data_IF_940705553321
#
_entry.id   IF_940705553321
#
_cell.length_a   1.000
_cell.length_b   1.000
_cell.length_c   1.000
_cell.angle_alpha   90.00
_cell.angle_beta   90.00
_cell.angle_gamma   90.00
#
_symmetry.space_group_name_H-M   'P 1'
#
loop_
_entity.id
_entity.type
_entity.pdbx_description
1 polymer ?
#
# COMPACT_ATOMS: atom_id res chain seq x y z
N UNK A 1 -19.81 45.90 -1.15
CA UNK A 1 -18.27 45.57 -0.53
C UNK A 1 -18.61 44.64 0.02
N UNK A 2 -18.52 43.10 -0.56
CA UNK A 2 -18.58 42.18 0.69
C UNK A 2 -17.07 41.40 1.27
N UNK A 3 -16.35 41.46 1.74
CA UNK A 3 -15.24 41.38 1.90
C UNK A 3 -14.88 39.76 2.03
N UNK A 4 -13.73 39.39 1.36
CA UNK A 4 -13.68 37.89 1.08
C UNK A 4 -13.38 36.90 1.93
N UNK A 5 -13.85 35.81 2.03
CA UNK A 5 -13.93 34.94 2.72
C UNK A 5 -12.39 34.18 2.35
N UNK A 6 -11.53 33.64 2.83
CA UNK A 6 -10.34 33.26 2.76
C UNK A 6 -10.73 31.76 2.35
N UNK A 7 -10.20 31.03 0.91
CA UNK A 7 -10.46 29.98 0.86
C UNK A 7 -9.42 28.73 0.96
N UNK A 8 -9.53 29.03 2.55
CA UNK A 8 -8.30 27.65 2.56
C UNK A 8 -9.51 26.50 2.62
N UNK A 9 -8.70 25.77 1.48
CA UNK A 9 -8.99 24.05 1.38
C UNK A 9 -8.80 23.81 2.83
N UNK A 10 -10.01 23.31 3.81
CA UNK A 10 -9.88 22.44 4.75
C UNK A 10 -10.45 20.71 4.42
N UNK A 11 -9.61 19.50 4.21
CA UNK A 11 -10.29 18.73 3.71
C UNK A 11 -10.77 18.15 5.04
N UNK A 12 -11.95 17.63 4.72
CA UNK A 12 -13.47 16.92 5.67
C UNK A 12 -12.63 16.11 6.23
N UNK A 13 -11.77 15.91 6.85
CA UNK A 13 -10.82 14.76 7.72
C UNK A 13 -11.87 14.39 8.82
N UNK A 14 -12.38 13.53 8.73
CA UNK A 14 -12.82 12.53 9.77
C UNK A 14 -12.23 11.05 9.28
N UNK A 15 -11.28 10.88 10.54
CA UNK A 15 -10.31 9.97 10.38
C UNK A 15 -11.69 8.46 10.11
N UNK A 16 -11.30 8.00 9.23
CA UNK A 16 -11.45 6.48 8.45
C UNK A 16 -11.98 5.42 10.11
N UNK A 17 -13.27 5.47 10.48
CA UNK A 17 -13.57 4.65 11.23
C UNK A 17 -13.11 2.81 10.92
N UNK A 18 -12.15 2.77 11.20
CA UNK A 18 -11.78 1.17 11.16
C UNK A 18 -12.56 0.09 12.50
N UNK A 19 -13.81 -0.66 11.47
CA UNK A 19 -14.34 -1.70 12.60
C UNK A 19 -13.48 -2.61 12.69
N UNK A 20 -12.42 -2.47 14.06
CA UNK A 20 -11.41 -4.10 14.37
C UNK A 20 -12.11 -4.92 14.77
N UNK A 21 -12.19 -5.68 13.62
CA UNK A 21 -12.82 -7.38 13.86
C UNK A 21 -11.47 -7.75 15.30
N UNK A 22 -12.50 -8.67 16.21
CA UNK A 22 -11.93 -9.03 17.05
C UNK A 22 -10.44 -9.53 17.19
N UNK A 23 -9.55 -9.69 18.42
CA UNK A 23 -8.30 -10.02 18.82
C UNK A 23 -8.33 -11.77 18.26
N UNK A 24 -7.37 -11.86 17.18
CA UNK A 24 -7.01 -13.47 17.25
C UNK A 24 -6.09 -14.15 18.14
N UNK A 25 -6.53 -15.19 19.01
CA UNK A 25 -5.46 -15.88 19.75
C UNK A 25 -3.86 -15.51 19.41
N UNK A 26 -3.40 -14.89 20.57
CA UNK A 26 -2.14 -14.82 20.99
C UNK A 26 -0.88 -15.95 20.65
N UNK A 27 -1.40 -17.20 20.88
CA UNK A 27 -1.16 -18.59 20.65
C UNK A 27 -0.82 -19.05 19.27
N UNK A 28 -1.63 -18.85 18.83
CA UNK A 28 -1.99 -18.98 17.13
C UNK A 28 -1.09 -18.11 16.33
N UNK A 29 -0.94 -17.17 16.41
CA UNK A 29 0.21 -16.00 16.37
C UNK A 29 1.64 -16.88 15.81
N UNK A 30 2.25 -16.99 17.29
CA UNK A 30 3.49 -17.49 16.33
C UNK A 30 3.81 -18.44 15.96
N UNK A 31 2.87 -19.53 15.78
CA UNK A 31 3.16 -20.40 14.50
C UNK A 31 3.22 -20.12 13.14
N UNK A 32 2.47 -19.28 12.99
CA UNK A 32 2.06 -18.97 12.05
C UNK A 32 3.44 -17.60 11.10
N UNK A 33 3.82 -17.57 11.62
CA UNK A 33 4.95 -16.48 11.26
C UNK A 33 6.51 -17.37 11.26
N UNK A 34 7.24 -16.97 9.93
CA UNK A 34 8.41 -17.09 9.40
C UNK A 34 9.32 -16.31 8.84
N UNK A 35 9.98 -15.91 9.99
CA UNK A 35 11.36 -14.72 9.68
C UNK A 35 12.66 -14.75 9.16
N UNK A 36 12.82 -15.09 7.91
CA UNK A 36 13.89 -15.72 7.17
C UNK A 36 15.22 -14.29 7.18
N UNK A 37 16.62 -14.65 7.88
CA UNK A 37 17.35 -13.89 7.66
C UNK A 37 17.78 -14.14 6.47
N UNK A 38 18.25 -13.21 5.17
CA UNK A 38 19.26 -13.20 4.47
C UNK A 38 18.63 -12.49 3.23
N UNK A 39 19.41 -12.47 2.11
CA UNK A 39 18.49 -11.70 0.87
C UNK A 39 17.67 -12.11 0.11
N UNK A 40 16.63 -11.12 0.03
CA UNK A 40 15.22 -12.22 -0.56
C UNK A 40 15.40 -12.53 -2.41
N UNK A 41 16.55 -11.73 -3.22
CA UNK A 41 16.51 -12.77 -4.03
C UNK A 41 17.22 -13.84 -3.99
N UNK A 42 17.93 -14.36 -2.94
CA UNK A 42 18.12 -15.77 -2.89
C UNK A 42 17.00 -16.81 -1.66
N UNK A 43 16.60 -15.91 -1.13
CA UNK A 43 15.50 -16.56 -0.25
C UNK A 43 14.54 -16.81 -0.70
N UNK A 44 13.82 -16.34 -1.67
CA UNK A 44 12.57 -16.48 -2.42
C UNK A 44 12.58 -17.42 -3.07
N UNK A 45 13.85 -18.10 -3.56
CA UNK A 45 13.96 -19.75 -4.76
C UNK A 45 13.88 -20.75 -3.93
N UNK A 46 13.91 -20.50 -2.56
CA UNK A 46 13.43 -21.80 -1.37
C UNK A 46 12.01 -21.93 -1.08
N UNK A 47 10.97 -20.90 -1.63
CA UNK A 47 9.86 -20.52 -1.24
C UNK A 47 9.14 -21.52 -2.30
N UNK A 48 7.90 -22.45 -1.89
CA UNK A 48 7.62 -23.37 -2.99
C UNK A 48 6.85 -22.58 -3.69
N UNK A 49 6.20 -22.88 -5.19
CA UNK A 49 5.56 -22.25 -5.60
C UNK A 49 4.67 -22.32 -5.68
N UNK A 50 3.59 -21.69 -6.03
CA UNK A 50 2.19 -21.34 -5.96
C UNK A 50 2.04 -21.93 -4.09
N UNK A 51 2.66 -21.27 -3.33
CA UNK A 51 2.05 -21.41 -1.94
C UNK A 51 1.77 -20.04 -1.08
N UNK A 52 1.59 -18.78 -1.76
CA UNK A 52 1.33 -17.85 -1.33
C UNK A 52 0.53 -16.94 -1.94
N UNK A 53 -0.11 -16.28 -1.35
CA UNK A 53 -2.18 -16.14 -1.64
C UNK A 53 -1.33 -14.12 -1.97
N UNK A 54 -0.28 -13.47 -1.28
CA UNK A 54 -0.58 -12.32 -1.17
C UNK A 54 1.15 -11.42 -0.84
N UNK A 55 1.68 -10.91 -2.33
CA UNK A 55 2.53 -10.02 -1.62
C UNK A 55 2.90 -8.83 -1.30
N UNK A 56 3.18 -8.46 -0.30
CA UNK A 56 3.25 -6.63 -0.01
C UNK A 56 3.83 -6.43 0.42
N UNK A 57 4.76 -5.51 -0.32
CA UNK A 57 5.79 -4.93 0.49
C UNK A 57 6.30 -3.07 -0.21
N UNK A 58 7.16 -2.36 0.78
CA UNK A 58 7.68 -1.13 0.46
C UNK A 58 9.04 -1.38 0.18
N UNK A 59 9.93 -1.80 -1.17
CA UNK A 59 11.47 -2.24 -0.95
C UNK A 59 11.81 -1.23 -0.17
N UNK A 60 13.64 -1.39 -0.96
CA UNK A 60 14.57 -0.62 -0.79
C UNK A 60 14.57 0.12 -1.92
N UNK A 61 14.84 1.84 -2.16
CA UNK A 61 14.77 2.75 -3.43
C UNK A 61 16.40 3.05 -3.85
N UNK A 62 16.76 2.81 -4.92
CA UNK A 62 17.57 3.65 -5.52
C UNK A 62 18.35 5.23 -5.00
N UNK A 63 19.70 4.83 -4.95
CA UNK A 63 20.31 6.12 -4.87
C UNK A 63 19.71 7.25 -3.95
N UNK A 64 19.36 6.09 -2.74
CA UNK A 64 18.96 7.10 -1.25
C UNK A 64 20.06 6.10 -0.18
N UNK A 65 20.64 7.24 -0.44
CA UNK A 65 21.91 7.03 1.44
C UNK A 65 20.91 6.09 2.53
N UNK A 66 20.78 5.44 3.26
CA UNK A 66 20.49 4.82 4.76
C UNK A 66 21.80 4.31 5.47
N UNK A 67 21.18 3.67 6.64
CA UNK A 67 21.95 3.39 7.25
C UNK A 67 22.51 1.65 6.92
N UNK A 68 21.47 0.92 6.01
CA UNK A 68 21.56 -0.05 5.47
C UNK A 68 22.36 0.17 4.00
N UNK A 69 22.58 1.59 3.74
CA UNK A 69 23.24 1.31 2.20
C UNK A 69 22.84 2.21 1.60
N UNK A 70 23.35 2.33 0.13
CA UNK A 70 23.13 2.80 -0.98
C UNK A 70 23.18 1.99 -2.23
N UNK A 71 22.15 1.58 -2.88
CA UNK A 71 21.91 0.57 -4.14
C UNK A 71 21.71 1.50 -5.38
N UNK A 72 22.76 1.46 -5.98
CA UNK A 72 22.87 2.04 -7.93
C UNK A 72 21.48 1.95 -8.31
N UNK A 73 21.10 2.70 -9.39
CA UNK A 73 20.09 2.24 -10.16
C UNK A 73 19.96 0.79 -10.60
N UNK A 74 21.00 0.26 -11.69
CA UNK A 74 21.49 -0.49 -12.23
C UNK A 74 21.41 -1.85 -11.38
N UNK A 75 21.80 -1.79 -10.13
CA UNK A 75 21.99 -2.98 -8.91
C UNK A 75 20.25 -3.52 -8.48
N UNK A 76 19.65 -1.92 -8.24
CA UNK A 76 18.40 -2.17 -7.92
C UNK A 76 17.80 -2.72 -8.84
N UNK A 77 17.45 -2.55 -10.40
CA UNK A 77 16.87 -3.09 -11.43
C UNK A 77 17.30 -4.37 -11.15
N UNK A 78 18.63 -4.74 -11.10
CA UNK A 78 18.85 -6.70 -11.49
C UNK A 78 17.85 -6.98 -10.09
N UNK A 79 18.02 -6.57 -8.70
CA UNK A 79 17.66 -7.38 -7.69
C UNK A 79 15.70 -7.66 -7.67
N UNK A 80 15.49 -6.16 -8.06
CA UNK A 80 13.95 -5.86 -8.35
C UNK A 80 13.25 -7.02 -9.44
N UNK A 81 13.88 -7.17 -10.67
CA UNK A 81 13.56 -8.38 -11.42
C UNK A 81 13.91 -9.61 -10.95
N UNK A 82 15.13 -9.81 -10.56
CA UNK A 82 14.60 -11.31 -9.56
C UNK A 82 13.46 -11.19 -8.45
N UNK A 83 13.24 -10.20 -8.05
CA UNK A 83 12.17 -10.14 -6.74
C UNK A 83 10.76 -10.67 -7.59
N UNK A 84 10.70 -10.16 -8.50
CA UNK A 84 9.19 -10.02 -9.03
C UNK A 84 8.84 -11.37 -10.17
N UNK A 85 10.03 -12.20 -10.48
CA UNK A 85 10.27 -13.29 -10.97
C UNK A 85 10.05 -14.14 -9.82
N UNK A 86 10.33 -14.51 -9.29
CA UNK A 86 9.97 -15.23 -7.82
C UNK A 86 9.00 -15.24 -7.48
N UNK A 87 8.40 -13.74 -7.43
CA UNK A 87 6.83 -13.36 -6.99
C UNK A 87 6.37 -13.96 -7.92
N UNK A 88 6.33 -14.21 -9.06
CA UNK A 88 5.37 -14.70 -9.62
C UNK A 88 5.58 -16.06 -9.75
N UNK A 89 6.18 -16.78 -9.51
CA UNK A 89 6.45 -18.08 -9.56
C UNK A 89 5.99 -18.70 -8.37
N UNK A 90 5.63 -17.87 -7.12
CA UNK A 90 5.82 -18.41 -5.76
C UNK A 90 3.92 -17.87 -5.57
N UNK A 91 3.19 -17.04 -5.90
CA UNK A 91 2.13 -16.35 -5.64
C UNK A 91 1.53 -17.95 -6.43
N UNK A 92 0.10 -18.03 -5.73
CA UNK A 92 -0.81 -19.07 -6.32
C UNK A 92 -1.59 -18.00 -7.55
N UNK A 93 -2.19 -18.70 -8.52
CA UNK A 93 -2.93 -18.26 -9.69
C UNK A 93 -3.41 -17.32 -9.48
N UNK A 94 -4.36 -16.89 -8.09
CA UNK A 94 -5.17 -15.37 -7.46
C UNK A 94 -4.45 -15.33 -6.95
N UNK A 95 -3.09 -15.18 -6.81
CA UNK A 95 -2.46 -14.28 -5.86
C UNK A 95 -2.22 -12.73 -6.95
N UNK A 96 -1.83 -12.00 -5.81
CA UNK A 96 -1.11 -10.72 -6.04
C UNK A 96 0.07 -10.14 -5.42
N UNK A 97 0.73 -8.95 -6.11
CA UNK A 97 1.90 -8.56 -5.56
C UNK A 97 1.93 -7.00 -5.79
N UNK A 98 2.30 -6.12 -4.70
CA UNK A 98 2.17 -4.78 -4.97
C UNK A 98 3.33 -4.30 -4.49
N UNK A 99 3.94 -3.55 -4.88
CA UNK A 99 5.36 -2.89 -4.32
C UNK A 99 4.80 -1.56 -4.31
N UNK A 100 5.26 -1.44 -2.93
CA UNK A 100 4.84 0.63 -2.93
C UNK A 100 6.36 1.36 -3.71
N UNK A 101 6.81 2.36 -3.99
CA UNK A 101 7.26 3.28 -4.37
C UNK A 101 7.50 4.60 -4.38
N UNK A 102 8.40 5.32 -4.13
CA UNK A 102 8.64 6.87 -4.57
C UNK A 102 9.68 7.36 -5.40
N UNK A 103 9.24 8.09 -6.70
CA UNK A 103 10.24 8.34 -7.15
C UNK A 103 10.91 9.38 -6.49
N UNK A 104 11.95 9.58 -6.99
CA UNK A 104 13.50 10.68 -6.24
C UNK A 104 14.25 11.43 -7.24
N UNK A 105 14.89 12.13 -6.86
CA UNK A 105 15.64 13.16 -7.74
C UNK A 105 17.28 12.90 -7.90
N UNK A 106 17.88 12.61 -9.22
CA UNK A 106 19.14 13.08 -9.31
C UNK A 106 19.71 14.60 -8.72
N UNK A 107 18.60 15.11 -9.25
CA UNK A 107 19.00 16.64 -8.53
C UNK A 107 17.73 17.32 -8.46
N UNK A 108 17.64 18.59 -8.28
CA UNK A 108 16.50 19.84 -8.22
C UNK A 108 16.60 19.64 -9.61
N UNK A 109 15.05 19.44 -10.20
CA UNK A 109 14.16 19.95 -11.47
C UNK A 109 14.63 18.79 -12.27
N UNK A 110 15.70 17.63 -11.75
CA UNK A 110 15.38 16.33 -12.71
C UNK A 110 15.37 14.65 -11.85
N UNK A 111 13.93 14.29 -12.39
CA UNK A 111 13.88 13.03 -11.30
C UNK A 111 14.58 12.25 -12.25
N UNK A 112 14.40 11.10 -11.78
CA UNK A 112 15.26 9.83 -12.16
C UNK A 112 13.90 8.96 -12.21
N UNK A 113 14.33 8.13 -13.55
CA UNK A 113 12.66 7.46 -13.91
C UNK A 113 12.89 5.75 -13.75
N UNK A 114 13.98 5.50 -12.77
CA UNK A 114 13.65 3.99 -12.53
C UNK A 114 12.61 3.20 -12.37
N UNK A 115 11.57 4.05 -11.50
CA UNK A 115 10.54 3.53 -11.30
C UNK A 115 9.54 3.33 -12.87
N UNK A 116 9.60 4.04 -13.25
CA UNK A 116 9.17 4.08 -15.00
C UNK A 116 9.60 2.97 -15.22
N UNK A 117 10.59 2.68 -15.68
CA UNK A 117 11.59 1.44 -16.26
C UNK A 117 11.37 0.51 -15.97
N UNK A 118 11.31 0.61 -14.49
CA UNK A 118 10.82 -0.54 -13.70
C UNK A 118 9.45 -1.15 -14.18
N UNK A 119 8.25 -0.19 -13.98
CA UNK A 119 7.17 -0.27 -14.29
C UNK A 119 6.63 -1.17 -16.11
N UNK A 120 7.81 -0.69 -16.92
CA UNK A 120 7.21 -0.77 -18.24
C UNK A 120 7.79 -1.62 -18.69
N UNK A 121 9.07 -2.45 -17.98
CA UNK A 121 9.45 -3.78 -17.66
C UNK A 121 8.62 -4.91 -17.13
N UNK A 122 8.27 -4.88 -16.05
CA UNK A 122 7.35 -5.81 -15.52
C UNK A 122 6.01 -5.98 -15.32
N UNK A 123 5.41 -4.73 -16.82
CA UNK A 123 4.58 -5.13 -17.63
C UNK A 123 4.23 -5.76 -18.34
N UNK A 124 5.55 -5.76 -19.48
CA UNK A 124 5.85 -6.97 -19.97
C UNK A 124 5.31 -8.43 -20.00
N UNK A 125 5.66 -9.21 -18.60
CA UNK A 125 5.15 -10.30 -18.70
C UNK A 125 4.38 -10.37 -17.45
N UNK A 126 3.80 -9.71 -16.69
CA UNK A 126 2.86 -9.66 -15.84
C UNK A 126 1.76 -8.40 -15.85
N UNK A 127 0.67 -8.90 -15.81
CA UNK A 127 -0.41 -7.84 -15.74
C UNK A 127 0.23 -6.94 -14.39
N UNK A 128 0.37 -5.39 -15.00
CA UNK A 128 -0.20 -4.21 -14.19
C UNK A 128 -2.03 -4.42 -14.03
N UNK A 129 -2.77 -4.39 -12.57
CA UNK A 129 -3.77 -4.79 -12.43
C UNK A 129 -4.70 -3.66 -12.27
N UNK A 130 -3.99 -2.76 -11.80
CA UNK A 130 -4.73 -1.06 -11.56
C UNK A 130 -3.51 -0.32 -10.91
N UNK A 131 -2.97 0.93 -11.70
CA UNK A 131 -2.71 2.33 -10.70
C UNK A 131 -3.33 2.51 -9.67
N UNK A 132 -2.47 2.48 -8.51
CA UNK A 132 -2.80 2.77 -7.28
C UNK A 132 -1.94 3.49 -6.27
N UNK A 133 -2.21 4.83 -5.86
CA UNK A 133 -1.44 5.78 -5.23
C UNK A 133 -1.86 5.81 -3.76
N UNK A 134 -0.71 6.10 -2.54
CA UNK A 134 -1.27 6.27 -1.58
C UNK A 134 -0.30 7.74 -1.77
N UNK A 135 -1.47 8.55 -0.90
CA UNK A 135 -1.24 9.79 -0.89
C UNK A 135 -1.24 9.87 0.85
N UNK A 136 -0.04 10.29 0.82
CA UNK A 136 -0.07 10.75 2.67
C UNK A 136 0.16 12.52 2.73
N UNK A 137 -1.06 12.28 3.61
CA UNK A 137 -2.02 13.51 3.85
C UNK A 137 -1.29 14.67 4.57
N UNK A 138 -0.50 13.55 5.28
CA UNK A 138 0.38 14.41 6.78
C UNK A 138 1.66 14.77 6.52
N UNK A 139 1.92 14.79 5.09
CA UNK A 139 3.26 15.15 4.64
C UNK A 139 3.28 16.36 4.74
N UNK A 140 4.54 16.69 5.95
CA UNK A 140 4.54 18.13 6.49
C UNK A 140 5.57 19.46 5.57
N UNK A 141 5.11 20.38 5.60
CA UNK A 141 5.83 21.34 4.70
C UNK A 141 7.55 21.27 4.69
N UNK A 142 7.74 20.48 4.14
CA UNK A 142 9.64 21.05 4.31
C UNK A 142 9.73 22.56 3.77
N UNK A 143 10.00 23.15 4.85
CA UNK A 143 10.18 24.55 4.74
C UNK A 143 11.72 25.05 3.89
N UNK A 144 12.25 24.22 3.12
CA UNK A 144 13.51 25.16 2.91
C UNK A 144 13.24 24.91 1.47
N UNK A 145 13.69 23.59 0.51
CA UNK A 145 14.16 23.31 -0.94
C UNK A 145 13.11 23.53 -1.87
N UNK A 146 12.44 22.50 -1.34
CA UNK A 146 10.91 23.04 -2.52
C UNK A 146 10.15 24.20 -2.65
N UNK A 147 10.40 24.85 -1.80
CA UNK A 147 9.89 26.85 -1.49
C UNK A 147 10.62 27.54 -2.31
N UNK A 148 11.54 27.37 -2.22
CA UNK A 148 13.00 28.09 -2.91
C UNK A 148 12.86 27.90 -4.22
N UNK A 149 12.48 27.11 -4.86
CA UNK A 149 12.73 26.39 -5.95
C UNK A 149 11.21 26.28 -6.65
N UNK A 150 10.09 26.59 -6.25
CA UNK A 150 8.88 26.50 -6.78
C UNK A 150 8.66 25.16 -7.28
N UNK A 151 8.83 23.99 -6.68
CA UNK A 151 8.37 22.80 -7.07
C UNK A 151 7.74 22.48 -6.18
N UNK A 152 6.57 21.29 -6.54
CA UNK A 152 5.46 20.67 -5.52
C UNK A 152 5.85 20.06 -4.71
N UNK A 153 5.56 19.52 -3.26
CA UNK A 153 5.70 18.60 -2.32
C UNK A 153 5.64 17.54 -2.89
N UNK A 154 6.14 16.27 -2.70
CA UNK A 154 6.22 15.18 -3.02
C UNK A 154 5.20 14.28 -1.96
N UNK A 155 3.97 14.44 -2.09
CA UNK A 155 3.14 13.18 -1.09
C UNK A 155 2.66 12.01 -1.48
N UNK A 156 2.72 11.63 -2.55
CA UNK A 156 2.45 10.48 -3.39
C UNK A 156 3.49 9.53 -3.84
N UNK A 157 3.22 7.86 -3.46
CA UNK A 157 3.78 6.81 -3.83
C UNK A 157 2.31 6.00 -4.58
N UNK A 158 3.77 5.48 -5.73
CA UNK A 158 2.95 4.39 -6.09
C UNK A 158 2.98 2.87 -6.00
N UNK A 159 1.68 2.69 -5.70
CA UNK A 159 1.68 1.16 -5.42
C UNK A 159 1.51 -0.04 -7.20
N UNK A 160 2.38 -0.17 -7.24
CA UNK A 160 2.77 -1.18 -8.48
C UNK A 160 1.58 -2.75 -8.13
N UNK A 161 0.58 -2.92 -8.44
CA UNK A 161 0.13 -4.12 -8.51
C UNK A 161 -0.59 -4.95 -9.65
N UNK A 162 0.76 -5.94 -9.32
CA UNK A 162 1.10 -7.03 -10.58
C UNK A 162 0.17 -8.29 -10.25
N UNK A 163 -0.81 -8.80 -11.21
CA UNK A 163 -1.37 -10.13 -10.71
C UNK A 163 -2.24 -10.36 -12.07
N UNK A 164 -2.79 -11.84 -12.33
CA UNK A 164 -3.63 -11.89 -13.25
C UNK A 164 -4.97 -11.31 -12.80
N UNK A 165 -5.20 -11.27 -14.16
CA UNK A 165 -6.74 -10.34 -14.31
C UNK A 165 -7.89 -10.46 -13.48
N UNK A 166 -7.99 -11.84 -12.78
CA UNK A 166 -9.24 -12.04 -12.20
C UNK A 166 -8.75 -12.96 -10.75
N UNK A 167 -6.86 -11.98 -10.07
CA UNK A 167 -6.49 -12.18 -8.77
C UNK A 167 -8.01 -11.92 -7.88
N UNK A 168 -7.29 -12.39 -6.43
CA UNK A 168 -8.38 -12.16 -5.80
C UNK A 168 -8.02 -10.91 -5.33
N UNK A 169 -9.65 -10.36 -4.75
CA UNK A 169 -9.61 -8.79 -4.47
C UNK A 169 -11.11 -8.82 -3.67
N UNK A 170 -10.78 -8.19 -2.37
CA UNK A 170 -12.72 -8.01 -1.51
C UNK A 170 -12.59 -6.42 -1.44
N UNK A 171 -13.06 -5.91 -2.76
CA UNK A 171 -13.65 -4.54 -2.21
C UNK A 171 -14.55 -4.10 -1.24
N UNK A 172 -15.27 -4.73 -0.37
CA UNK A 172 -16.40 -4.61 -0.06
C UNK A 172 -15.64 -4.55 1.90
N UNK A 173 -14.33 -5.06 1.54
CA UNK A 173 -13.53 -5.02 2.91
C UNK A 173 -12.94 -3.73 3.03
N UNK A 174 -12.60 -2.68 1.92
CA UNK A 174 -12.75 -1.29 2.22
C UNK A 174 -13.00 -0.33 1.18
N UNK A 175 -14.59 -0.88 1.88
CA UNK A 175 -15.41 0.60 1.05
C UNK A 175 -15.05 1.82 1.88
N UNK A 176 -15.48 2.89 1.36
CA UNK A 176 -15.45 3.87 1.68
C UNK A 176 -17.18 5.09 2.16
N UNK A 177 -16.39 5.53 3.48
CA UNK A 177 -17.95 5.74 4.34
C UNK A 177 -18.29 6.93 3.25
N UNK A 178 -19.20 7.33 2.17
CA UNK A 178 -19.74 8.94 1.90
C UNK A 178 -19.92 9.44 2.99
N UNK A 179 -19.07 10.63 2.83
CA UNK A 179 -19.86 11.64 3.55
C UNK A 179 -21.15 12.21 3.07
N UNK A 180 -21.81 12.78 4.84
CA UNK A 180 -23.25 12.80 4.55
C UNK A 180 -23.75 14.02 3.80
N UNK A 181 -22.57 15.34 3.30
CA UNK A 181 -23.13 15.81 2.20
C UNK A 181 -23.43 15.48 0.72
N UNK A 182 -22.57 14.36 0.36
CA UNK A 182 -22.41 13.86 -0.90
C UNK A 182 -24.05 12.36 -0.63
N UNK A 183 -24.49 11.88 0.59
CA UNK A 183 -25.16 11.41 0.80
C UNK A 183 -26.49 11.68 0.49
N UNK A 184 -26.43 12.94 0.97
CA UNK A 184 -27.76 13.61 0.60
C UNK A 184 -28.16 14.48 -0.70
N UNK A 185 -26.97 14.68 -1.06
CA UNK A 185 -26.99 14.85 -2.46
C UNK A 185 -27.32 13.55 -3.57
N UNK A 186 -26.96 12.65 -3.49
CA UNK A 186 -27.24 11.22 -3.92
C UNK A 186 -29.41 11.41 -3.61
N UNK A 187 -29.25 11.17 -2.69
CA UNK A 187 -30.69 10.66 -2.42
C UNK A 187 -31.68 11.88 -3.09
N UNK A 188 -31.08 13.49 -3.39
CA UNK A 188 -32.33 14.52 -3.37
C UNK A 188 -32.42 14.06 -5.10
N UNK A 189 -31.10 13.49 -5.76
CA UNK A 189 -31.11 13.62 -7.43
C UNK A 189 -31.83 12.91 -7.68
N UNK A 190 -32.98 12.95 -8.21
CA UNK A 190 -34.10 12.07 -9.02
C UNK A 190 -33.36 11.88 -10.57
N UNK A 191 -33.08 12.97 -11.02
CA UNK A 191 -32.76 13.09 -12.10
C UNK A 191 -31.85 11.90 -13.02
N UNK A 192 -32.10 11.42 -14.36
CA UNK A 192 -31.62 10.79 -15.46
C UNK A 192 -30.30 11.40 -15.37
N UNK A 193 -29.37 10.74 -15.47
CA UNK A 193 -27.79 11.06 -15.61
C UNK A 193 -27.00 10.45 -16.99
N UNK A 194 -26.96 10.57 -18.10
CA UNK A 194 -25.70 9.78 -19.19
C UNK A 194 -24.59 10.06 -18.66
N UNK A 195 -23.75 9.47 -18.32
CA UNK A 195 -22.32 8.88 -17.85
C UNK A 195 -21.28 9.22 -19.45
N UNK A 196 -19.97 9.45 -19.39
CA UNK A 196 -19.25 9.12 -20.67
C UNK A 196 -19.18 8.12 -21.79
N UNK A 197 -19.82 6.79 -20.85
CA UNK A 197 -19.90 5.84 -21.61
C UNK A 197 -21.20 5.56 -22.58
N UNK A 198 -22.14 6.50 -22.50
CA UNK A 198 -23.26 6.77 -22.89
C UNK A 198 -24.18 5.94 -21.78
N UNK A 199 -24.18 5.66 -21.12
CA UNK A 199 -25.19 4.60 -20.37
C UNK A 199 -25.48 5.59 -19.26
N UNK A 200 -26.86 5.65 -19.13
CA UNK A 200 -28.12 6.23 -18.49
C UNK A 200 -28.41 5.72 -17.25
N UNK A 201 -27.97 6.49 -16.17
CA UNK A 201 -28.70 6.09 -14.82
C UNK A 201 -29.08 7.06 -13.87
N UNK A 202 -29.81 6.74 -12.83
CA UNK A 202 -30.83 7.54 -11.83
C UNK A 202 -29.91 7.93 -10.52
N UNK A 203 -29.66 8.69 -9.78
CA UNK A 203 -28.64 8.79 -8.97
C UNK A 203 -29.32 8.20 -7.74
N UNK A 204 -30.52 8.00 -7.60
CA UNK A 204 -31.58 6.97 -6.29
C UNK A 204 -31.12 5.67 -6.39
N UNK A 205 -30.89 5.15 -7.99
CA UNK A 205 -30.03 3.75 -7.93
C UNK A 205 -28.95 3.43 -7.37
N UNK A 206 -28.07 4.29 -7.16
CA UNK A 206 -26.64 4.25 -7.34
C UNK A 206 -26.32 4.23 -5.71
N UNK A 207 -27.38 5.52 -4.97
CA UNK A 207 -27.41 5.37 -3.44
C UNK A 207 -27.96 4.68 -2.83
N UNK A 208 -28.86 3.66 -3.63
CA UNK A 208 -29.27 3.07 -2.98
C UNK A 208 -28.57 1.58 -2.73
N UNK A 209 -28.04 1.43 -4.24
CA UNK A 209 -26.88 0.02 -3.80
C UNK A 209 -25.93 0.69 -3.53
N UNK A 210 -25.22 1.66 -2.89
CA UNK A 210 -24.50 1.65 -2.21
C UNK A 210 -24.61 1.85 -0.60
N UNK A 211 -25.73 2.24 -0.26
CA UNK A 211 -26.31 1.73 1.19
C UNK A 211 -26.51 0.29 1.40
N UNK A 212 -27.53 -0.10 0.54
CA UNK A 212 -27.00 -1.63 0.54
C UNK A 212 -25.81 -2.44 1.09
N UNK A 213 -24.92 -2.30 0.09
CA UNK A 213 -23.25 -2.65 0.27
C UNK A 213 -23.01 -1.76 1.13
N UNK A 214 -22.86 -0.43 1.98
CA UNK A 214 -22.36 -0.33 2.75
C UNK A 214 -21.46 0.61 3.37
N UNK A 215 -21.14 1.04 1.76
CA UNK A 215 -20.22 2.54 1.22
C UNK A 215 -19.96 2.19 -0.17
N UNK A 216 -19.23 2.85 -0.66
CA UNK A 216 -19.25 3.52 -1.87
C UNK A 216 -17.43 3.07 -2.64
N UNK A 217 -17.50 2.23 -4.09
CA UNK A 217 -16.35 2.15 -4.14
C UNK A 217 -14.92 3.11 -3.79
N UNK A 218 -13.67 2.58 -3.23
CA UNK A 218 -12.41 3.29 -3.16
C UNK A 218 -12.11 4.39 -4.61
N UNK A 219 -11.38 4.93 -4.38
CA UNK A 219 -10.97 5.80 -5.44
C UNK A 219 -9.57 4.95 -5.38
N UNK A 220 -8.89 4.87 -6.60
CA UNK A 220 -7.38 4.45 -6.49
C UNK A 220 -5.91 5.44 -6.20
N UNK A 221 -6.65 6.53 -5.31
CA UNK A 221 -5.91 7.47 -4.42
C UNK A 221 -6.23 7.37 -3.32
N UNK A 222 -5.33 6.51 -2.31
CA UNK A 222 -5.54 6.14 -1.10
C UNK A 222 -5.04 7.29 -0.26
N UNK A 223 -6.10 8.78 0.42
CA UNK A 223 -5.80 8.95 1.44
C UNK A 223 -5.38 8.61 2.67
N UNK A 224 -3.76 7.95 2.96
CA UNK A 224 -3.73 7.74 4.40
C UNK A 224 -2.48 8.03 5.12
N UNK A 225 -2.93 8.87 6.39
CA UNK A 225 -2.02 9.45 7.12
C UNK A 225 -1.18 8.69 7.67
N UNK A 226 0.23 9.27 7.82
CA UNK A 226 1.62 8.48 8.37
C UNK A 226 1.31 8.19 9.73
N UNK A 227 0.09 8.49 10.32
CA UNK A 227 -0.06 8.83 11.83
C UNK A 227 0.57 9.32 12.51
N UNK A 228 1.76 10.48 12.17
CA UNK A 228 2.74 10.55 13.69
C UNK A 228 3.12 9.74 13.99
N UNK A 229 4.07 8.87 13.31
CA UNK A 229 4.61 7.84 13.99
C UNK A 229 5.83 8.21 14.55
N UNK A 230 5.61 8.37 15.93
CA UNK A 230 6.46 8.37 16.72
C UNK A 230 7.43 7.28 16.79
N UNK A 231 8.71 7.75 16.17
CA UNK A 231 9.69 6.95 16.19
C UNK A 231 10.39 6.85 17.32
N UNK A 232 10.31 5.90 18.58
CA UNK A 232 10.89 5.47 19.29
C UNK A 232 12.25 5.07 18.75
N UNK A 233 13.23 5.31 19.76
CA UNK A 233 14.68 5.04 19.79
C UNK A 233 15.08 3.93 18.83
N UNK A 234 14.39 2.82 18.71
CA UNK A 234 14.44 1.74 17.87
C UNK A 234 13.25 1.52 16.96
N UNK A 235 12.99 2.81 16.35
CA UNK A 235 12.10 2.43 15.25
C UNK A 235 13.14 2.31 14.10
N UNK A 236 12.78 1.55 12.78
CA UNK A 236 13.15 1.49 11.06
C UNK A 236 13.03 2.84 10.87
N UNK A 237 14.17 3.14 10.31
CA UNK A 237 14.33 5.13 9.71
C UNK A 237 13.08 5.41 8.79
N UNK A 238 12.10 4.14 7.68
CA UNK A 238 11.30 4.13 7.08
C UNK A 238 10.25 3.20 6.87
N UNK A 239 9.55 3.16 7.40
CA UNK A 239 8.52 2.04 8.21
C UNK A 239 6.79 2.71 7.28
N UNK A 240 6.66 1.61 6.80
CA UNK A 240 5.31 2.15 5.81
C UNK A 240 4.70 2.04 7.44
N UNK A 241 3.17 3.11 7.04
CA UNK A 241 2.48 2.99 8.03
C UNK A 241 1.42 1.92 8.04
N UNK A 242 0.96 1.65 9.33
CA UNK A 242 0.32 -0.06 9.80
C UNK A 242 -1.46 0.35 9.02
N UNK A 243 -1.85 1.82 8.33
CA UNK A 243 -3.07 1.88 8.00
C UNK A 243 -2.87 1.28 6.25
N UNK A 244 -1.95 1.49 5.65
CA UNK A 244 -1.49 1.37 4.19
C UNK A 244 -1.25 -0.20 4.34
N UNK A 245 -0.67 -0.80 5.01
CA UNK A 245 -0.37 -2.02 5.07
C UNK A 245 -1.63 -2.74 5.54
N UNK A 246 -2.53 -2.39 6.30
CA UNK A 246 -3.83 -3.10 6.76
C UNK A 246 -4.44 -2.89 5.63
N UNK A 247 -4.86 -2.02 4.66
CA UNK A 247 -5.52 -1.40 3.55
C UNK A 247 -5.60 -2.49 2.80
N UNK A 248 -4.24 -2.68 2.08
CA UNK A 248 -3.83 -3.70 1.30
C UNK A 248 -4.23 -5.31 1.54
N UNK A 249 -3.81 -5.22 2.94
CA UNK A 249 -4.36 -6.51 3.50
C UNK A 249 -5.59 -6.91 3.69
N UNK A 250 -6.38 -6.35 3.88
CA UNK A 250 -8.32 -6.67 3.85
C UNK A 250 -8.21 -6.66 2.08
N UNK A 251 -7.96 -6.01 1.33
CA UNK A 251 -8.56 -5.77 -0.13
C UNK A 251 -7.38 -7.13 -0.87
N UNK A 252 -6.20 -7.54 -0.51
CA UNK A 252 -6.44 -8.84 -1.47
C UNK A 252 -5.63 -9.75 -0.82
N UNK A 253 -6.15 -10.07 0.43
CA UNK A 253 -5.39 -11.12 1.12
C UNK A 253 -6.51 -11.83 1.60
N UNK A 254 -7.00 -13.27 0.83
CA UNK A 254 -8.13 -13.99 1.17
C UNK A 254 -8.14 -14.59 2.45
N UNK A 255 -9.36 -14.64 3.36
CA UNK A 255 -9.56 -15.71 4.35
C UNK A 255 -8.57 -16.54 4.63
N UNK A 256 -7.91 -17.04 5.77
CA UNK A 256 -6.76 -17.74 5.54
C UNK A 256 -5.18 -17.81 4.97
N UNK A 257 -5.32 -17.07 4.03
CA UNK A 257 -4.28 -16.64 3.10
C UNK A 257 -2.71 -16.44 3.79
N UNK A 258 -1.59 -16.81 2.64
CA UNK A 258 -0.32 -16.56 2.96
C UNK A 258 -0.03 -15.67 2.42
N UNK A 259 0.80 -14.59 3.49
CA UNK A 259 1.16 -13.20 2.93
C UNK A 259 3.23 -13.29 3.06
N UNK A 260 3.54 -12.36 2.18
CA UNK A 260 4.99 -12.55 1.96
C UNK A 260 5.55 -10.97 2.31
N UNK A 261 6.25 -10.59 2.92
CA UNK A 261 6.95 -9.27 2.55
C UNK A 261 8.52 -9.38 2.45
N UNK A 262 8.98 -9.76 0.87
CA UNK A 262 10.54 -9.63 0.40
C UNK A 262 11.55 -8.65 1.29
N UNK A 263 11.18 -7.38 2.00
CA UNK A 263 11.57 -6.50 2.32
C UNK A 263 10.95 -6.23 3.81
N UNK A 264 11.27 -6.59 4.78
CA UNK A 264 10.00 -6.91 5.82
C UNK A 264 10.41 -5.73 6.91
N UNK A 265 11.74 -5.54 6.78
CA UNK A 265 12.17 -3.91 7.19
C UNK A 265 11.59 -4.15 9.36
N UNK A 266 10.78 -3.24 9.85
CA UNK A 266 10.25 -3.30 11.37
C UNK A 266 8.98 -4.08 11.16
N UNK A 267 8.66 -4.93 10.27
CA UNK A 267 7.36 -5.87 10.47
C UNK A 267 6.18 -5.47 10.02
N UNK A 268 5.99 -4.58 9.40
CA UNK A 268 4.69 -3.99 9.98
C UNK A 268 3.48 -4.54 9.00
N UNK A 269 4.04 -4.74 7.55
CA UNK A 269 3.38 -5.72 6.68
C UNK A 269 2.79 -7.10 7.15
N UNK A 270 3.75 -7.44 8.01
CA UNK A 270 3.28 -8.64 8.40
C UNK A 270 2.51 -8.64 9.65
N UNK A 271 2.40 -7.92 10.63
CA UNK A 271 1.83 -7.11 11.61
C UNK A 271 0.42 -7.13 10.61
N UNK A 272 0.01 -6.61 9.98
CA UNK A 272 -0.94 -6.03 9.21
C UNK A 272 -1.66 -7.59 9.33
N UNK A 273 -0.83 -8.25 8.44
CA UNK A 273 -1.35 -9.51 7.59
C UNK A 273 -2.17 -10.46 8.62
N UNK A 274 -1.10 -10.55 10.04
CA UNK A 274 -1.95 -11.36 11.03
C UNK A 274 -3.01 -10.76 11.10
N UNK A 275 -3.23 -9.49 11.72
CA UNK A 275 -4.31 -8.45 12.30
C UNK A 275 -5.58 -8.71 11.54
N UNK A 276 -5.45 -8.82 10.21
CA UNK A 276 -6.24 -9.01 9.05
C UNK A 276 -6.23 -10.72 8.44
N UNK A 277 -6.08 -11.66 9.00
CA UNK A 277 -6.96 -12.86 8.74
C UNK A 277 -5.55 -14.15 8.15
N UNK A 278 -4.10 -13.44 8.17
CA UNK A 278 -3.61 -14.27 7.41
C UNK A 278 -3.14 -15.42 8.34
N UNK A 279 -3.35 -16.94 7.69
CA UNK A 279 -3.05 -18.06 8.50
C UNK A 279 -1.64 -18.46 9.01
N UNK A 280 -0.86 -17.36 7.76
CA UNK A 280 0.47 -17.50 7.71
C UNK A 280 1.24 -16.05 7.11
N UNK A 281 2.00 -15.93 7.57
CA UNK A 281 3.17 -14.30 7.21
C UNK A 281 4.45 -14.80 7.01
N UNK A 282 5.13 -14.35 6.24
CA UNK A 282 6.66 -14.92 5.56
C UNK A 282 7.22 -13.52 5.30
N UNK A 283 8.38 -13.37 6.13
CA UNK A 283 9.13 -12.01 6.27
C UNK A 283 10.60 -12.74 5.72
N UNK A 284 11.11 -11.51 5.00
CA UNK A 284 12.66 -11.91 4.44
C UNK A 284 13.12 -10.68 4.69
N UNK A 285 14.43 -10.52 5.66
CA UNK A 285 15.02 -9.14 6.23
C UNK A 285 16.54 -9.56 5.83
N UNK A 286 17.38 -8.58 5.12
CA UNK A 286 19.16 -8.59 5.27
C UNK A 286 19.77 -8.81 6.09
N UNK A 287 18.63 -7.26 6.90
CA UNK A 287 19.48 -6.84 8.41
C UNK A 287 19.19 -7.68 9.44
N UNK A 288 20.21 -8.45 10.28
CA UNK A 288 19.88 -8.78 11.59
C UNK A 288 19.13 -7.53 12.58
N UNK A 289 19.14 -6.82 12.51
CA UNK A 289 18.79 -5.75 13.73
C UNK A 289 17.07 -5.69 13.26
N UNK A 290 17.16 -5.18 12.07
CA UNK A 290 15.77 -4.92 11.39
C UNK A 290 14.45 -6.09 11.79
N UNK A 291 15.46 -7.65 11.69
CA UNK A 291 14.34 -8.59 11.74
C UNK A 291 14.26 -8.82 13.38
N UNK A 292 15.22 -8.70 14.13
CA UNK A 292 14.85 -8.48 15.56
C UNK A 292 13.55 -7.51 16.07
N UNK A 293 13.67 -6.36 15.37
CA UNK A 293 12.71 -5.16 15.38
C UNK A 293 11.23 -6.35 15.30
N UNK A 294 11.35 -6.71 14.05
CA UNK A 294 10.15 -7.05 13.47
C UNK A 294 10.03 -8.27 14.10
N UNK A 295 10.18 -9.14 14.73
CA UNK A 295 9.82 -9.96 15.38
C UNK A 295 9.71 -9.43 16.70
N UNK A 296 10.10 -8.38 17.39
CA UNK A 296 9.32 -7.86 18.63
C UNK A 296 8.45 -7.14 18.41
N UNK A 297 8.35 -6.84 17.15
CA UNK A 297 6.54 -6.12 17.15
C UNK A 297 5.55 -7.27 16.79
N UNK A 298 6.14 -8.14 16.03
CA UNK A 298 5.12 -9.10 15.84
C UNK A 298 4.33 -9.90 17.11
N UNK A 299 5.46 -10.66 18.48
CA UNK A 299 5.28 -11.35 19.57
C UNK A 299 4.59 -9.92 20.40
N UNK A 300 4.90 -8.97 19.87
CA UNK A 300 4.51 -7.96 21.45
C UNK A 300 3.03 -7.18 20.93
N UNK A 301 2.89 -7.10 20.01
CA UNK A 301 1.36 -6.57 19.19
C UNK A 301 0.50 -7.48 19.37
#
# INVERSE_FOLDING_TARGET
MREGSDGRYQPATKPLKIILRSAVDRKARIGAVTLIHGECQNELKKIASHSVDCIISDPIYPEINREYGRITEENWHSLMRKVVTESRRILKPKGSAVFIFQPNYEKIGKMRLWMWEFLLWAAKDWNLVQDVYWWNIDCLPLAGTNRKQGLLRQSVKLCVWLGEPDCYRNQDAVLWTPSDSMAAKRRADIALRTGPSGRTYRNSTIAKATDERGGTTPFNLLPISTGGQQGGSESHPASTPYDVAAWWCRYLLPPDGVLLDPFVGSGTMLQAGLDNGASKVIGIEKEKKYLQIANRRITNG
#
